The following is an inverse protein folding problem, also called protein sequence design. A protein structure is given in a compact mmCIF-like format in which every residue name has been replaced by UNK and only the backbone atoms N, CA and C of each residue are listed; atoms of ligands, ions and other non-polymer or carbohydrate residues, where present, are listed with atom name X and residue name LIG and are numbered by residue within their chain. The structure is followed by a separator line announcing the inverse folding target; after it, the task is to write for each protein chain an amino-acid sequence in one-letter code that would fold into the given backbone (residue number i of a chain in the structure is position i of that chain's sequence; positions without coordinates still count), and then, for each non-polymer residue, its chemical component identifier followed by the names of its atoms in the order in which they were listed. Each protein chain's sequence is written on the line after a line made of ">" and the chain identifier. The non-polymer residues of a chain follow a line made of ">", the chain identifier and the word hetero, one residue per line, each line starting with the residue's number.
data_IF_962916373111
#
_entry.id   IF_962916373111
#
_cell.length_a   1.000
_cell.length_b   1.000
_cell.length_c   1.000
_cell.angle_alpha   90.00
_cell.angle_beta   90.00
_cell.angle_gamma   90.00
#
_symmetry.space_group_name_H-M   'P 1'
#
loop_
_entity.id
_entity.type
_entity.pdbx_description
1 polymer ?
#
# COMPACT_ATOMS: atom_id res chain seq x y z
N UNK A 1 19.84 -30.95 10.82
CA UNK A 1 20.06 -29.81 11.49
C UNK A 1 19.15 -28.78 9.73
N UNK A 2 18.30 -28.96 9.92
CA UNK A 2 17.61 -27.65 8.69
C UNK A 2 17.44 -25.75 9.07
N UNK A 3 18.66 -25.54 8.79
CA UNK A 3 19.21 -23.81 8.97
C UNK A 3 17.35 -23.24 8.97
N UNK A 4 17.35 -22.37 10.08
CA UNK A 4 16.22 -21.27 10.51
C UNK A 4 16.15 -20.47 9.06
N UNK A 5 17.43 -19.86 8.54
CA UNK A 5 16.95 -18.63 7.70
C UNK A 5 16.16 -18.98 6.45
N UNK A 6 16.50 -20.28 5.90
CA UNK A 6 15.65 -20.94 4.59
C UNK A 6 14.04 -20.63 5.00
N UNK A 7 13.39 -20.55 6.62
CA UNK A 7 11.80 -20.35 6.41
C UNK A 7 11.67 -18.65 6.65
N UNK A 8 12.63 -17.96 7.11
CA UNK A 8 12.29 -16.51 6.39
C UNK A 8 12.00 -15.86 5.44
N UNK A 9 13.15 -16.50 4.37
CA UNK A 9 12.95 -16.52 2.50
C UNK A 9 11.69 -16.44 1.75
N UNK A 10 10.99 -17.48 2.55
CA UNK A 10 9.67 -17.62 1.58
C UNK A 10 8.55 -17.31 1.98
N UNK A 11 8.81 -15.96 3.56
CA UNK A 11 7.51 -15.09 4.05
C UNK A 11 7.66 -13.89 3.10
N UNK A 12 8.46 -13.56 2.09
CA UNK A 12 9.11 -12.31 1.60
C UNK A 12 8.55 -11.55 0.05
N UNK A 13 7.26 -12.76 -0.12
CA UNK A 13 7.04 -12.08 -1.78
C UNK A 13 5.36 -12.06 -1.71
N UNK A 14 4.19 -11.92 -1.12
CA UNK A 14 3.20 -11.57 -1.59
C UNK A 14 2.84 -10.14 -2.18
N UNK A 15 3.84 -9.42 -2.49
CA UNK A 15 3.82 -7.91 -3.23
C UNK A 15 3.68 -8.49 -4.98
N UNK A 16 4.48 -8.85 -5.44
CA UNK A 16 4.86 -9.15 -6.81
C UNK A 16 3.28 -9.38 -7.68
N UNK A 17 2.40 -10.18 -6.76
CA UNK A 17 1.44 -10.58 -7.41
C UNK A 17 0.11 -9.12 -7.80
N UNK A 18 0.34 -8.49 -6.48
CA UNK A 18 -0.90 -7.65 -6.93
C UNK A 18 -0.44 -6.47 -7.48
N UNK A 19 1.26 -5.69 -7.58
CA UNK A 19 1.24 -4.91 -8.45
C UNK A 19 1.03 -5.17 -9.94
N UNK A 20 1.16 -6.62 -10.52
CA UNK A 20 1.09 -6.82 -11.65
C UNK A 20 -0.54 -6.73 -12.24
N UNK A 21 -1.73 -6.99 -11.08
CA UNK A 21 -3.10 -6.92 -11.44
C UNK A 21 -3.52 -5.74 -11.38
N UNK A 22 -2.71 -4.33 -11.09
CA UNK A 22 -3.65 -3.03 -11.08
C UNK A 22 -2.71 -2.31 -12.28
N UNK A 23 -1.24 -2.95 -12.64
CA UNK A 23 -0.91 -3.04 -13.69
C UNK A 23 -1.39 -3.20 -15.24
N UNK A 24 -1.73 -4.39 -15.10
CA UNK A 24 -2.95 -4.88 -15.94
C UNK A 24 -4.29 -4.02 -16.67
N UNK A 25 -4.90 -3.70 -15.37
CA UNK A 25 -5.95 -3.21 -15.35
C UNK A 25 -6.16 -1.72 -15.74
N UNK A 26 -4.96 -0.97 -15.46
CA UNK A 26 -4.56 0.28 -15.61
C UNK A 26 -4.48 0.49 -17.23
N UNK A 27 -3.32 -0.71 -17.39
CA UNK A 27 -2.81 -0.85 -18.94
C UNK A 27 -4.28 -1.21 -19.91
N UNK A 28 -5.46 -1.84 -19.34
CA UNK A 28 -6.82 -1.80 -20.17
C UNK A 28 -7.51 -0.54 -20.18
N UNK A 29 -7.36 -0.37 -19.21
CA UNK A 29 -7.89 1.23 -19.33
C UNK A 29 -7.68 2.47 -20.22
N UNK A 30 -6.37 2.36 -20.50
CA UNK A 30 -5.82 3.19 -21.12
C UNK A 30 -5.70 2.64 -22.81
N UNK A 31 -5.96 1.62 -23.02
CA UNK A 31 -6.16 0.98 -24.08
C UNK A 31 -7.81 0.96 -24.47
N UNK A 32 -8.67 0.93 -23.74
CA UNK A 32 -9.87 1.42 -24.08
C UNK A 32 -10.54 2.23 -24.24
N UNK A 33 -9.31 3.69 -23.26
CA UNK A 33 -10.28 5.11 -23.62
C UNK A 33 -9.11 5.52 -24.76
N UNK A 34 -7.99 5.14 -25.38
CA UNK A 34 -7.57 5.45 -26.15
C UNK A 34 -8.54 4.77 -27.65
N UNK A 35 -8.89 3.67 -27.77
CA UNK A 35 -10.07 3.20 -28.84
C UNK A 35 -11.33 3.86 -28.46
N UNK A 36 -11.87 3.84 -27.38
CA UNK A 36 -13.00 5.23 -27.10
C UNK A 36 -12.77 6.75 -28.22
N UNK A 37 -11.65 7.08 -27.22
CA UNK A 37 -11.50 8.46 -27.99
C UNK A 37 -11.19 8.59 -29.20
N UNK A 38 -10.60 7.48 -30.28
CA UNK A 38 -10.47 7.51 -31.61
C UNK A 38 -11.89 7.08 -32.17
N UNK A 39 -12.81 6.22 -31.49
CA UNK A 39 -13.99 5.83 -32.51
C UNK A 39 -14.85 7.18 -31.97
N UNK A 40 -14.44 8.24 -30.73
CA UNK A 40 -15.12 9.42 -30.91
C UNK A 40 -14.93 10.39 -31.67
N UNK A 41 -13.73 10.64 -32.02
CA UNK A 41 -13.22 11.16 -33.48
C UNK A 41 -13.96 11.00 -34.16
N UNK A 42 -13.85 9.56 -34.84
CA UNK A 42 -14.49 9.05 -36.25
C UNK A 42 -15.58 9.45 -36.14
N UNK A 43 -16.74 9.41 -35.14
CA UNK A 43 -18.19 9.68 -34.90
C UNK A 43 -18.36 11.23 -35.23
N UNK A 44 -17.48 12.03 -34.91
CA UNK A 44 -17.81 13.35 -35.16
C UNK A 44 -17.39 13.40 -36.61
N UNK A 45 -16.57 12.36 -37.01
CA UNK A 45 -16.37 13.02 -38.38
C UNK A 45 -17.69 12.11 -39.50
N UNK A 46 -17.92 11.13 -38.96
CA UNK A 46 -19.53 10.75 -39.86
C UNK A 46 -20.70 10.90 -39.81
N UNK A 47 -21.08 11.42 -38.08
CA UNK A 47 -21.87 11.59 -37.52
C UNK A 47 -23.08 12.79 -37.38
N UNK A 48 -23.72 13.35 -37.14
CA UNK A 48 -24.45 14.56 -36.98
C UNK A 48 -23.84 14.77 -36.10
N UNK A 49 -22.94 15.98 -36.00
CA UNK A 49 -22.06 17.11 -34.39
C UNK A 49 -23.26 16.67 -33.01
N UNK A 50 -24.20 16.68 -33.61
CA UNK A 50 -25.43 16.45 -31.88
C UNK A 50 -25.68 15.31 -31.59
N UNK A 51 -25.88 14.23 -32.62
CA UNK A 51 -25.60 12.76 -32.12
C UNK A 51 -23.63 12.50 -31.20
N UNK A 52 -22.66 13.24 -32.16
CA UNK A 52 -21.40 12.78 -31.95
C UNK A 52 -21.40 13.40 -30.61
N UNK A 53 -21.69 14.75 -30.24
CA UNK A 53 -21.57 15.19 -28.95
C UNK A 53 -22.14 14.40 -27.88
N UNK A 54 -23.09 13.79 -27.86
CA UNK A 54 -24.43 13.26 -26.85
C UNK A 54 -23.40 11.69 -26.83
N UNK A 55 -23.11 10.62 -27.43
CA UNK A 55 -21.82 9.22 -27.31
C UNK A 55 -21.00 10.12 -26.43
N UNK A 56 -20.21 11.05 -26.89
CA UNK A 56 -18.91 11.36 -26.72
C UNK A 56 -19.61 12.30 -25.08
N UNK A 57 -20.20 12.28 -24.52
CA UNK A 57 -20.57 13.03 -23.23
C UNK A 57 -20.98 11.66 -22.69
N UNK A 58 -21.90 10.42 -23.21
CA UNK A 58 -21.92 9.37 -22.54
C UNK A 58 -20.87 8.88 -22.39
N UNK A 59 -19.80 8.15 -23.23
CA UNK A 59 -18.74 7.65 -23.42
C UNK A 59 -17.93 8.17 -22.46
N UNK A 60 -17.94 9.72 -22.17
CA UNK A 60 -16.81 10.22 -21.25
C UNK A 60 -17.38 10.06 -19.38
N UNK A 61 -19.02 9.70 -19.50
CA UNK A 61 -19.52 9.55 -18.00
C UNK A 61 -18.91 8.69 -17.73
N UNK A 62 -19.27 7.25 -18.45
CA UNK A 62 -18.88 5.93 -18.04
C UNK A 62 -17.81 5.31 -17.91
N UNK A 63 -16.68 5.94 -18.76
CA UNK A 63 -15.16 5.90 -18.68
C UNK A 63 -14.53 6.42 -17.36
N UNK A 64 -15.26 7.44 -16.88
CA UNK A 64 -15.16 8.20 -15.65
C UNK A 64 -15.54 7.24 -14.64
N UNK A 65 -16.66 6.93 -14.44
CA UNK A 65 -17.38 5.94 -13.55
C UNK A 65 -16.50 4.52 -13.49
N UNK A 66 -15.67 3.94 -14.93
CA UNK A 66 -15.13 2.41 -14.74
C UNK A 66 -13.66 3.04 -14.20
N UNK A 67 -12.96 4.33 -14.45
CA UNK A 67 -11.42 4.93 -13.65
C UNK A 67 -11.98 4.97 -12.03
N UNK A 68 -12.74 5.40 -12.13
CA UNK A 68 -13.47 5.57 -10.46
C UNK A 68 -13.72 4.16 -9.75
N UNK A 69 -14.29 2.83 -10.34
CA UNK A 69 -14.30 1.78 -9.77
C UNK A 69 -13.12 0.98 -10.02
N UNK A 70 -12.40 1.16 -10.85
CA UNK A 70 -11.28 -0.05 -11.20
C UNK A 70 -10.54 0.01 -9.86
N UNK A 71 -10.49 0.98 -8.47
CA UNK A 71 -9.24 0.42 -7.78
C UNK A 71 -10.66 0.37 -6.64
N UNK A 72 -12.18 0.32 -6.61
CA UNK A 72 -13.19 0.13 -5.96
C UNK A 72 -12.75 -0.97 -4.80
N UNK A 73 -12.51 -2.28 -5.14
CA UNK A 73 -12.50 -3.52 -4.29
C UNK A 73 -10.65 -3.37 -4.03
N UNK A 74 -10.28 -2.36 -3.74
CA UNK A 74 -8.57 -2.13 -3.38
C UNK A 74 -8.84 -1.82 -2.18
N UNK A 75 -9.51 -2.51 -1.23
CA UNK A 75 -9.66 -2.56 0.12
C UNK A 75 -8.52 -3.70 0.93
N UNK A 76 -7.50 -2.89 1.91
CA UNK A 76 -6.60 -3.89 2.56
C UNK A 76 -8.01 -4.72 3.16
N UNK A 77 -7.35 -5.81 3.70
CA UNK A 77 -8.13 -6.70 4.94
C UNK A 77 -7.84 -6.52 6.15
N UNK A 78 -8.73 -6.76 6.92
CA UNK A 78 -7.72 -6.39 8.50
C UNK A 78 -7.01 -7.03 9.00
N UNK A 79 -6.78 -8.28 8.27
CA UNK A 79 -5.54 -8.63 9.07
C UNK A 79 -4.05 -7.64 7.47
N UNK A 80 -3.97 -7.43 6.87
CA UNK A 80 -2.98 -6.72 6.16
C UNK A 80 -2.85 -5.67 6.78
N UNK A 81 -3.69 -4.69 7.37
CA UNK A 81 -3.56 -3.50 8.34
C UNK A 81 -3.23 -3.72 9.54
N UNK A 82 -3.38 -4.99 10.01
CA UNK A 82 -2.79 -5.39 11.31
C UNK A 82 -1.28 -5.92 11.24
N UNK A 83 -1.43 -6.76 10.35
CA UNK A 83 0.14 -6.95 9.89
C UNK A 83 1.22 -6.02 9.59
N UNK A 84 0.52 -4.74 8.97
CA UNK A 84 1.40 -3.36 8.57
C UNK A 84 1.49 -2.51 10.12
N UNK A 85 0.23 -2.85 11.45
CA UNK A 85 0.72 -1.76 12.24
C UNK A 85 1.98 -2.39 12.92
N UNK A 86 1.62 -4.27 12.99
CA UNK A 86 3.27 -5.06 13.59
C UNK A 86 4.60 -4.64 12.84
N UNK A 87 4.59 -4.31 11.67
CA UNK A 87 5.62 -4.03 11.30
C UNK A 87 6.18 -2.83 11.34
N UNK A 88 5.34 -1.75 11.67
CA UNK A 88 5.60 -0.39 11.63
C UNK A 88 6.21 -0.46 13.49
N UNK A 89 5.64 -1.61 14.14
CA UNK A 89 6.20 -1.39 15.56
C UNK A 89 6.77 -2.30 16.14
N UNK A 90 7.55 -3.11 14.95
CA UNK A 90 9.23 -3.90 14.74
C UNK A 90 9.82 -2.35 14.56
N UNK A 91 9.92 -2.33 13.09
CA UNK A 91 10.66 -0.95 13.25
C UNK A 91 10.95 0.21 13.85
N UNK A 92 9.75 0.32 14.40
CA UNK A 92 10.29 1.55 15.63
C UNK A 92 11.06 0.77 16.43
N UNK A 93 10.80 -0.46 16.65
CA UNK A 93 11.56 -1.13 17.94
C UNK A 93 12.71 -1.34 17.68
N UNK A 94 12.93 -1.55 16.40
CA UNK A 94 14.45 -1.50 15.96
C UNK A 94 15.66 -0.15 16.21
N UNK A 95 14.60 1.06 15.69
CA UNK A 95 15.03 2.20 15.55
C UNK A 95 14.94 2.80 17.22
N UNK A 96 14.65 2.08 17.86
CA UNK A 96 14.88 2.74 19.47
C UNK A 96 15.83 1.89 20.09
N UNK A 97 16.37 0.41 19.78
CA UNK A 97 16.65 -0.18 21.00
C UNK A 97 17.76 0.54 21.51
N UNK A 98 18.42 1.24 20.64
CA UNK A 98 19.75 2.14 21.71
C UNK A 98 19.48 3.18 22.70
N UNK A 99 18.42 3.66 22.43
CA UNK A 99 18.06 4.26 23.13
C UNK A 99 17.24 3.71 24.46
N UNK A 100 16.61 2.68 24.71
CA UNK A 100 16.33 1.96 25.17
C UNK A 100 17.27 0.97 26.52
N UNK A 101 18.65 0.29 25.21
CA UNK A 101 19.58 0.43 26.04
C UNK A 101 20.24 1.42 26.97
N UNK A 102 20.66 2.78 26.79
CA UNK A 102 20.66 3.63 27.42
C UNK A 102 20.00 3.86 28.79
N UNK A 103 18.43 4.01 28.25
CA UNK A 103 17.62 4.18 29.47
C UNK A 103 17.78 3.30 30.49
N UNK A 104 17.65 2.05 30.04
CA UNK A 104 17.87 0.97 31.20
C UNK A 104 18.95 0.89 31.84
N UNK A 105 20.40 1.16 31.24
CA UNK A 105 21.23 1.72 31.84
C UNK A 105 21.49 2.62 32.97
N UNK A 106 20.82 4.09 32.61
CA UNK A 106 20.88 4.84 33.50
C UNK A 106 19.59 4.52 34.71
N UNK A 107 18.80 3.63 34.75
CA UNK A 107 17.82 3.19 35.19
C UNK A 107 18.60 1.96 36.45
N UNK A 108 19.17 1.44 35.86
CA UNK A 108 20.61 0.49 37.16
C UNK A 108 21.03 1.03 37.23
N UNK A 109 22.15 2.06 37.15
CA UNK A 109 22.61 2.67 37.75
C UNK A 109 22.06 4.00 38.59
N UNK A 110 20.97 4.28 38.57
CA UNK A 110 20.14 5.17 39.91
C UNK A 110 19.41 4.06 40.81
N UNK A 111 18.97 3.00 40.42
CA UNK A 111 18.70 1.57 41.46
C UNK A 111 19.57 1.48 42.03
N UNK A 112 21.15 0.80 41.75
CA UNK A 112 22.10 1.25 42.71
C UNK A 112 22.76 1.86 43.42
N UNK A 113 22.37 2.85 43.30
CA UNK A 113 22.43 4.13 43.98
C UNK A 113 21.63 4.14 45.00
N UNK A 114 19.81 4.12 45.21
CA UNK A 114 19.18 3.70 45.79
C UNK A 114 19.29 2.82 46.53
N UNK A 115 19.97 1.61 46.04
CA UNK A 115 20.11 0.18 47.15
C UNK A 115 21.00 1.20 48.20
N UNK A 116 22.39 1.32 47.56
CA UNK A 116 23.48 1.56 48.14
C UNK A 116 23.12 2.42 49.62
N UNK A 117 22.75 3.31 49.25
CA UNK A 117 21.73 4.44 50.01
C UNK A 117 20.83 4.32 51.00
N UNK A 118 19.79 3.02 50.80
CA UNK A 118 19.30 2.33 51.50
C UNK A 118 19.66 1.55 52.37
N UNK A 119 20.91 0.68 52.13
CA UNK A 119 21.72 -0.40 52.62
C UNK A 119 22.87 0.40 53.83
N UNK A 120 23.19 1.16 53.47
CA UNK A 120 24.07 3.01 54.28
C UNK A 120 23.06 3.48 55.82
N UNK A 121 22.35 2.60 56.27
CA UNK A 121 21.29 3.22 57.53
C UNK A 121 21.49 1.69 58.18
#
# INVERSE_FOLDING_TARGET
>A
MITAASRRERARRPDAHRAGILDGVSRWLAVWGGIWLAGSVGAFLVLDPILASFVAIVGLCLWGVAVLASDWEQHSSFEQRELDRARRRADRRERTKDARARDRARWEAHQQRKADRSSGR
#
